data_IF_929102418757
#
_entry.id   IF_929102418757
#
_cell.length_a   1.000
_cell.length_b   1.000
_cell.length_c   1.000
_cell.angle_alpha   90.00
_cell.angle_beta   90.00
_cell.angle_gamma   90.00
#
_symmetry.space_group_name_H-M   'P 1'
#
loop_
_entity.id
_entity.type
_entity.pdbx_description
1 polymer ?
#
# COMPACT_ATOMS: atom_id res chain seq x y z
N UNK A 1 8.12 13.29 14.13
CA UNK A 1 8.07 13.15 15.58
C UNK A 1 7.40 11.68 15.70
N UNK A 2 8.15 10.39 16.02
CA UNK A 2 7.90 8.75 16.09
C UNK A 2 7.04 9.51 17.39
N UNK A 3 5.97 8.66 17.44
CA UNK A 3 4.93 8.89 18.38
C UNK A 3 5.22 8.08 20.08
N UNK A 4 5.59 8.42 20.80
CA UNK A 4 6.08 7.75 21.93
C UNK A 4 4.69 6.58 22.47
N UNK A 5 5.92 5.37 22.42
CA UNK A 5 4.71 4.34 22.43
C UNK A 5 3.69 4.07 23.74
N UNK A 6 2.65 3.40 23.52
CA UNK A 6 2.06 3.44 24.98
C UNK A 6 2.91 2.56 25.77
N UNK A 7 2.95 2.84 27.46
CA UNK A 7 3.79 2.18 27.82
C UNK A 7 3.35 0.81 28.61
N UNK A 8 2.26 0.65 28.00
CA UNK A 8 1.96 -1.03 28.47
C UNK A 8 2.56 -1.74 27.49
N UNK A 9 2.96 -1.75 26.28
CA UNK A 9 3.32 -2.22 25.29
C UNK A 9 5.23 -2.15 25.60
N UNK A 10 5.47 -0.82 25.87
CA UNK A 10 6.80 -1.18 26.28
C UNK A 10 7.14 -2.17 27.78
N UNK A 11 6.15 -2.07 28.39
CA UNK A 11 6.50 -3.40 29.66
C UNK A 11 6.35 -4.81 28.81
N UNK A 12 5.49 -5.18 27.83
CA UNK A 12 5.74 -5.81 27.26
C UNK A 12 6.36 -6.45 26.56
N UNK A 13 7.20 -5.54 25.68
CA UNK A 13 8.57 -5.94 25.55
C UNK A 13 9.53 -6.11 26.38
N UNK A 14 9.98 -5.28 27.16
CA UNK A 14 11.01 -5.59 28.46
C UNK A 14 10.60 -6.77 28.60
N UNK A 15 9.81 -7.40 29.32
CA UNK A 15 9.42 -8.71 30.08
C UNK A 15 9.12 -9.45 28.93
N UNK A 16 9.30 -9.84 27.59
CA UNK A 16 9.66 -10.85 26.75
C UNK A 16 10.63 -10.52 26.33
N UNK A 17 11.79 -9.44 26.20
CA UNK A 17 12.61 -9.47 25.22
C UNK A 17 14.01 -10.27 26.91
N UNK A 18 13.64 -10.13 28.12
CA UNK A 18 13.90 -10.47 29.26
C UNK A 18 13.77 -12.23 29.15
N UNK A 19 12.76 -12.49 28.94
CA UNK A 19 12.27 -14.26 28.47
C UNK A 19 12.68 -14.57 27.86
N UNK A 20 12.97 -14.11 26.38
CA UNK A 20 13.92 -14.80 25.11
C UNK A 20 15.49 -14.62 25.57
N UNK A 21 15.88 -13.51 26.25
CA UNK A 21 17.18 -13.91 26.67
C UNK A 21 17.02 -14.72 27.75
N UNK A 22 16.58 -15.08 28.89
CA UNK A 22 16.43 -15.88 29.85
C UNK A 22 15.96 -17.50 28.91
N UNK A 23 16.29 -17.51 27.67
CA UNK A 23 16.25 -19.25 27.03
C UNK A 23 17.84 -19.22 26.62
N UNK A 24 19.14 -18.35 26.74
CA UNK A 24 20.66 -18.37 26.54
C UNK A 24 20.56 -19.30 27.93
N UNK A 25 21.97 -19.83 27.54
CA UNK A 25 22.78 -20.48 28.55
C UNK A 25 23.29 -19.34 29.72
N UNK A 26 23.33 -20.22 30.64
CA UNK A 26 23.84 -19.06 31.83
C UNK A 26 24.66 -18.05 31.61
N UNK A 27 25.63 -19.03 31.42
CA UNK A 27 27.31 -18.25 31.58
C UNK A 27 27.27 -17.64 29.95
N UNK A 28 26.25 -17.42 29.01
CA UNK A 28 26.51 -17.04 27.77
C UNK A 28 25.60 -15.54 28.05
N UNK A 29 24.71 -14.99 29.11
CA UNK A 29 24.05 -14.16 29.51
C UNK A 29 24.41 -13.20 28.86
N UNK A 30 25.48 -13.02 30.44
CA UNK A 30 25.98 -11.05 31.10
C UNK A 30 26.19 -10.78 29.16
N UNK A 31 27.10 -11.80 28.41
CA UNK A 31 28.18 -11.64 27.62
C UNK A 31 27.30 -11.14 26.28
N UNK A 32 25.88 -12.09 26.37
CA UNK A 32 24.27 -11.91 25.80
C UNK A 32 23.70 -9.83 25.82
N UNK A 33 23.73 -9.55 27.19
CA UNK A 33 23.44 -8.45 27.61
C UNK A 33 24.31 -7.69 27.08
N UNK A 34 25.56 -7.36 27.28
CA UNK A 34 26.16 -6.58 27.04
C UNK A 34 26.02 -6.10 25.34
N UNK A 35 26.16 -6.57 24.60
CA UNK A 35 25.76 -7.46 23.24
C UNK A 35 24.67 -6.68 22.82
N UNK A 36 23.74 -6.21 23.46
CA UNK A 36 22.17 -5.53 23.34
C UNK A 36 22.30 -4.12 23.90
N UNK A 37 23.45 -3.97 24.61
CA UNK A 37 23.43 -2.38 25.33
C UNK A 37 22.85 -2.64 26.74
N UNK A 38 23.09 -3.62 27.16
CA UNK A 38 22.01 -3.57 28.74
C UNK A 38 23.64 -3.18 29.59
N UNK A 39 23.08 -2.87 30.63
CA UNK A 39 24.01 -2.65 32.09
C UNK A 39 25.21 -3.79 32.56
N UNK A 40 26.28 -3.75 32.47
CA UNK A 40 26.82 -5.10 32.89
C UNK A 40 26.71 -5.29 34.54
N UNK A 41 26.90 -6.75 34.17
CA UNK A 41 26.84 -7.29 36.02
C UNK A 41 27.43 -8.56 36.59
N UNK A 42 27.33 -9.20 37.42
CA UNK A 42 28.02 -10.50 37.79
C UNK A 42 27.63 -12.06 37.17
N UNK A 43 28.65 -12.57 36.80
CA UNK A 43 27.72 -13.86 36.43
C UNK A 43 27.09 -14.93 37.37
N UNK A 44 27.17 -14.01 38.95
CA UNK A 44 26.43 -14.86 39.66
C UNK A 44 25.08 -14.23 40.19
N UNK A 45 24.70 -13.53 39.93
CA UNK A 45 23.66 -12.64 39.45
C UNK A 45 22.59 -13.12 38.76
N UNK A 46 23.53 -13.36 37.23
CA UNK A 46 22.70 -14.18 36.32
C UNK A 46 22.36 -15.49 36.64
N UNK A 47 23.02 -16.39 37.45
CA UNK A 47 23.11 -17.77 37.78
C UNK A 47 21.79 -18.01 38.66
N UNK A 48 21.89 -17.00 39.40
CA UNK A 48 20.28 -16.81 40.40
C UNK A 48 19.24 -16.77 39.57
N UNK A 49 18.70 -16.00 38.69
CA UNK A 49 17.52 -15.93 37.85
C UNK A 49 18.07 -15.31 36.80
N UNK A 50 18.05 -15.77 35.61
CA UNK A 50 18.55 -15.32 34.01
C UNK A 50 17.81 -13.95 33.83
N UNK A 51 15.99 -14.11 33.78
CA UNK A 51 15.29 -13.61 33.65
C UNK A 51 15.28 -12.07 34.46
N UNK A 52 15.91 -12.34 36.16
CA UNK A 52 15.25 -11.28 36.72
C UNK A 52 16.65 -9.98 36.32
N UNK A 53 17.83 -10.72 36.39
CA UNK A 53 19.24 -10.23 35.43
C UNK A 53 18.78 -9.66 34.22
N UNK A 54 18.31 -10.06 33.18
CA UNK A 54 18.05 -9.50 32.61
C UNK A 54 16.92 -8.59 32.05
N UNK A 55 16.02 -8.69 33.34
CA UNK A 55 14.49 -7.82 33.35
C UNK A 55 14.93 -6.25 34.15
N UNK A 56 15.39 -6.71 35.28
CA UNK A 56 15.75 -5.76 36.15
C UNK A 56 16.89 -4.13 35.07
N UNK A 57 17.54 -4.54 34.14
CA UNK A 57 18.39 -3.77 33.70
C UNK A 57 17.62 -3.39 32.06
N UNK A 58 16.58 -4.20 31.83
CA UNK A 58 15.74 -3.55 30.69
C UNK A 58 15.02 -2.45 31.53
N UNK A 59 14.46 -2.66 32.61
CA UNK A 59 13.72 -1.72 33.33
C UNK A 59 14.23 -0.14 33.56
N UNK A 60 15.53 -0.10 33.54
CA UNK A 60 16.59 1.05 33.81
C UNK A 60 16.67 1.47 32.79
N UNK A 61 16.75 0.62 30.94
CA UNK A 61 16.78 1.44 29.64
C UNK A 61 15.54 2.40 29.63
N UNK A 62 16.30 3.72 28.15
CA UNK A 62 14.89 4.11 27.75
C UNK A 62 13.94 3.25 27.10
N UNK A 63 12.42 3.94 26.80
CA UNK A 63 11.88 2.69 25.46
C UNK A 63 12.65 2.81 24.85
N UNK A 64 13.61 3.79 23.90
CA UNK A 64 13.96 3.66 22.80
C UNK A 64 15.32 2.80 23.06
N UNK A 65 15.86 2.77 23.51
CA UNK A 65 16.83 1.60 23.85
C UNK A 65 16.49 0.54 23.68
N UNK A 66 15.43 0.31 24.66
CA UNK A 66 15.06 -1.59 24.91
C UNK A 66 14.56 -1.79 23.43
N UNK A 67 13.69 -0.74 22.55
CA UNK A 67 13.61 -1.07 21.17
C UNK A 67 14.59 -1.73 20.54
N UNK A 68 15.66 -0.94 20.17
CA UNK A 68 16.89 -1.15 19.81
C UNK A 68 17.34 -2.53 20.33
N UNK A 69 17.14 -2.76 20.98
CA UNK A 69 18.23 -3.95 22.23
C UNK A 69 17.11 -5.14 21.25
N UNK A 70 15.64 -5.25 21.30
CA UNK A 70 14.83 -5.94 21.11
C UNK A 70 15.43 -6.31 19.57
N UNK A 71 15.28 -5.71 18.75
CA UNK A 71 15.59 -5.56 17.59
C UNK A 71 16.74 -6.45 17.12
N UNK A 72 18.06 -5.93 17.69
CA UNK A 72 19.32 -6.83 17.73
C UNK A 72 18.80 -8.46 18.16
N UNK A 73 18.03 -8.18 19.20
CA UNK A 73 18.13 -9.79 19.94
C UNK A 73 17.14 -10.85 18.70
N UNK A 74 16.28 -10.05 18.03
CA UNK A 74 15.36 -10.72 16.88
C UNK A 74 16.27 -10.83 15.54
N UNK A 75 17.47 -10.71 15.53
CA UNK A 75 18.56 -10.63 14.59
C UNK A 75 19.23 -11.83 14.60
N UNK A 76 19.57 -12.43 15.99
CA UNK A 76 20.12 -13.58 16.61
C UNK A 76 19.07 -14.58 17.22
N UNK A 77 17.65 -14.04 17.28
CA UNK A 77 16.86 -15.28 18.02
C UNK A 77 15.28 -14.77 17.25
N UNK A 78 14.91 -16.32 17.01
CA UNK A 78 13.46 -15.91 16.21
C UNK A 78 12.38 -16.25 17.81
N UNK A 79 11.61 -15.39 18.02
CA UNK A 79 10.55 -15.03 18.63
C UNK A 79 9.24 -14.51 18.08
N UNK A 80 8.08 -14.95 18.20
CA UNK A 80 7.00 -14.80 17.83
C UNK A 80 6.47 -13.63 18.59
N UNK A 81 5.97 -13.90 19.51
CA UNK A 81 5.74 -12.54 20.81
C UNK A 81 7.00 -11.52 20.79
N UNK A 82 7.94 -11.48 20.53
CA UNK A 82 8.52 -10.31 20.61
C UNK A 82 8.63 -9.30 19.47
N UNK A 83 8.22 -10.17 17.78
CA UNK A 83 8.58 -9.45 16.90
C UNK A 83 7.15 -9.00 16.71
N UNK A 84 5.95 -9.09 17.05
CA UNK A 84 4.57 -9.14 16.95
C UNK A 84 4.40 -7.93 18.27
N UNK A 85 4.95 -7.33 19.57
CA UNK A 85 5.23 -6.35 20.00
C UNK A 85 6.18 -5.30 18.82
N UNK A 86 6.95 -5.74 19.29
CA UNK A 86 7.75 -4.81 18.11
C UNK A 86 7.03 -4.16 16.77
N UNK A 87 6.60 -4.94 16.16
CA UNK A 87 5.95 -4.43 14.91
C UNK A 87 4.83 -3.54 15.57
N UNK A 88 4.13 -3.59 16.35
CA UNK A 88 2.89 -3.08 16.81
C UNK A 88 3.64 -1.40 17.10
N UNK A 89 4.51 -1.84 18.07
CA UNK A 89 5.32 -0.45 18.41
C UNK A 89 6.19 0.01 17.02
N UNK A 90 6.99 -0.18 16.28
CA UNK A 90 7.02 0.66 15.00
C UNK A 90 5.89 1.21 13.84
N UNK A 91 4.49 0.53 14.24
CA UNK A 91 3.81 1.09 13.01
C UNK A 91 3.19 2.00 13.71
N UNK A 92 3.26 2.47 15.16
CA UNK A 92 2.49 4.00 15.62
C UNK A 92 2.68 5.43 14.75
N UNK A 93 1.20 5.54 14.92
CA UNK A 93 1.63 7.07 13.85
C UNK A 93 1.37 6.43 12.12
N UNK A 94 1.64 5.59 12.22
CA UNK A 94 1.34 4.93 10.51
C UNK A 94 0.08 4.98 10.33
N UNK A 95 0.10 4.74 8.84
CA UNK A 95 -1.58 4.68 8.54
C UNK A 95 -1.73 2.91 8.54
N UNK A 96 -3.39 2.91 9.54
CA UNK A 96 -4.24 1.93 10.03
C UNK A 96 -5.11 0.97 9.42
N UNK A 97 -4.91 -0.33 9.60
CA UNK A 97 -5.81 -1.42 8.86
C UNK A 97 -6.66 -0.82 9.46
N UNK A 98 -7.98 -0.53 9.10
CA UNK A 98 -9.61 -0.97 10.81
C UNK A 98 -10.01 -2.08 10.83
N UNK A 99 -10.47 -2.20 12.14
CA UNK A 99 -11.30 -3.33 12.45
C UNK A 99 -12.14 -3.83 11.39
N UNK A 100 -12.77 -3.30 10.82
CA UNK A 100 -13.45 -3.37 9.62
C UNK A 100 -12.79 -3.99 8.71
N UNK A 101 -12.19 -3.49 8.23
CA UNK A 101 -11.40 -3.91 6.65
C UNK A 101 -10.48 -5.39 7.26
N UNK A 102 -9.84 -5.53 8.23
CA UNK A 102 -9.31 -6.48 9.24
C UNK A 102 -10.63 -8.21 9.24
N UNK A 103 -11.78 -7.71 9.57
CA UNK A 103 -12.62 -8.79 9.39
C UNK A 103 -13.11 -8.85 8.29
N UNK A 104 -13.29 -7.80 7.00
CA UNK A 104 -13.96 -8.20 6.06
C UNK A 104 -12.73 -8.68 4.80
N UNK A 105 -11.18 -8.71 5.02
CA UNK A 105 -10.42 -9.74 4.18
C UNK A 105 -10.85 -10.85 4.05
N UNK A 106 -11.29 -11.62 5.57
CA UNK A 106 -11.54 -12.72 5.81
C UNK A 106 -12.74 -13.52 5.13
N UNK A 107 -13.58 -12.32 4.33
CA UNK A 107 -14.39 -12.43 3.24
C UNK A 107 -13.86 -13.12 2.09
N UNK A 108 -13.04 -12.74 1.36
CA UNK A 108 -12.12 -12.80 0.43
C UNK A 108 -11.97 -14.31 0.06
N UNK A 109 -12.09 -15.13 1.46
CA UNK A 109 -11.45 -16.53 1.42
C UNK A 109 -12.59 -17.64 1.34
N UNK A 110 -13.42 -17.00 1.31
CA UNK A 110 -15.15 -17.73 1.70
C UNK A 110 -15.41 -18.61 -0.03
N UNK A 111 -15.62 -19.80 0.34
CA UNK A 111 -15.65 -20.71 -1.09
C UNK A 111 -14.26 -21.38 -1.64
N UNK A 112 -13.21 -21.22 -1.17
CA UNK A 112 -12.24 -21.44 -1.64
C UNK A 112 -11.05 -21.70 -0.49
N UNK A 113 -10.25 -23.14 -0.44
CA UNK A 113 -9.37 -22.98 0.10
C UNK A 113 -8.70 -22.17 0.83
N UNK A 114 -7.96 -22.22 1.54
CA UNK A 114 -6.79 -21.19 2.16
C UNK A 114 -4.94 -21.69 1.55
N UNK A 115 -4.90 -22.93 1.06
CA UNK A 115 -4.05 -23.05 0.37
C UNK A 115 -4.23 -24.31 -0.62
N UNK A 116 -4.31 -24.54 -1.71
CA UNK A 116 -4.74 -25.64 -2.50
C UNK A 116 -3.29 -26.68 -3.01
N UNK A 117 -1.83 -25.91 -2.82
CA UNK A 117 -0.66 -26.54 -2.84
C UNK A 117 0.05 -27.70 -2.05
N UNK A 118 -0.42 -27.43 -0.58
CA UNK A 118 -0.04 -27.82 0.78
C UNK A 118 -0.73 -28.20 1.49
N UNK A 119 -0.50 -28.09 2.63
CA UNK A 119 -1.22 -28.64 4.24
C UNK A 119 -1.62 -27.14 4.48
N UNK A 120 -3.07 -27.07 4.99
CA UNK A 120 -3.30 -25.60 5.80
C UNK A 120 -2.58 -25.78 6.97
N UNK A 121 -2.59 -26.98 7.63
CA UNK A 121 -1.43 -26.76 8.75
C UNK A 121 -0.01 -26.10 8.52
N UNK A 122 0.23 -26.52 7.41
CA UNK A 122 2.10 -26.20 7.19
C UNK A 122 1.67 -24.45 6.56
N UNK A 123 0.80 -24.54 6.07
CA UNK A 123 0.31 -23.05 5.78
C UNK A 123 0.43 -22.05 6.91
N UNK A 124 -0.07 -22.45 7.96
CA UNK A 124 -0.22 -21.86 8.99
C UNK A 124 1.26 -21.76 10.31
N UNK A 125 1.71 -22.94 10.33
CA UNK A 125 2.98 -23.01 10.78
C UNK A 125 4.50 -22.07 10.26
N UNK A 126 4.16 -21.64 8.61
CA UNK A 126 4.86 -20.64 8.05
C UNK A 126 4.65 -18.94 9.13
N UNK A 127 3.79 -18.86 9.83
CA UNK A 127 3.77 -17.32 10.07
C UNK A 127 3.45 -17.53 11.72
N UNK A 128 2.40 -19.04 12.25
CA UNK A 128 2.61 -18.80 14.12
C UNK A 128 3.54 -20.46 14.18
N UNK A 129 3.76 -20.03 15.05
CA UNK A 129 4.31 -21.02 16.72
C UNK A 129 3.16 -21.94 16.99
N UNK A 130 2.40 -22.58 16.15
CA UNK A 130 0.58 -23.12 16.37
C UNK A 130 0.57 -24.21 17.93
N UNK A 131 1.94 -24.88 17.31
CA UNK A 131 2.25 -25.73 19.30
C UNK A 131 2.72 -24.93 20.30
N UNK A 132 3.22 -24.22 20.19
CA UNK A 132 3.50 -23.37 21.50
C UNK A 132 2.75 -22.46 21.64
N UNK A 133 1.56 -21.84 21.04
CA UNK A 133 0.20 -21.11 21.57
C UNK A 133 -0.84 -21.78 22.11
N UNK A 134 -0.98 -21.80 23.71
CA UNK A 134 -1.67 -22.36 24.10
C UNK A 134 -3.07 -21.82 24.36
N UNK A 135 -4.51 -22.80 24.30
CA UNK A 135 -6.02 -22.01 23.72
C UNK A 135 -7.07 -22.58 25.48
N UNK A 136 -6.32 -23.48 25.87
CA UNK A 136 -7.09 -23.71 27.08
C UNK A 136 -6.84 -22.85 28.51
N UNK A 137 -7.87 -23.41 29.12
CA UNK A 137 -8.13 -22.25 30.04
C UNK A 137 -7.04 -23.29 31.21
N UNK A 138 -6.51 -22.49 32.34
CA UNK A 138 -4.86 -22.93 33.02
C UNK A 138 -5.35 -24.49 33.67
N UNK A 139 -6.90 -24.44 33.93
CA UNK A 139 -7.77 -25.68 34.63
C UNK A 139 -7.84 -26.53 34.23
N UNK A 140 -7.50 -26.94 32.63
CA UNK A 140 -8.09 -28.12 32.13
C UNK A 140 -6.52 -28.85 31.94
N UNK A 141 -6.91 -30.28 32.00
CA UNK A 141 -5.51 -31.59 32.31
C UNK A 141 -5.34 -31.65 31.00
N UNK A 142 -5.98 -31.46 29.80
CA UNK A 142 -5.54 -30.79 28.39
C UNK A 142 -4.60 -29.23 28.06
N UNK A 143 -2.98 -29.59 28.28
CA UNK A 143 -2.59 -28.81 27.34
C UNK A 143 -2.98 -28.43 26.34
N UNK A 144 -4.08 -28.01 25.57
CA UNK A 144 -4.28 -27.72 24.19
C UNK A 144 -3.55 -26.82 23.23
N UNK A 145 -3.33 -27.17 22.16
CA UNK A 145 -2.72 -25.84 21.39
C UNK A 145 -3.59 -25.24 20.48
N UNK A 146 -3.21 -24.21 20.17
CA UNK A 146 -3.95 -24.16 18.26
C UNK A 146 -3.71 -24.89 17.35
N UNK A 147 -2.98 -25.31 17.15
CA UNK A 147 -2.96 -26.61 16.38
C UNK A 147 -3.62 -26.99 16.47
N UNK A 148 -3.99 -27.92 17.86
CA UNK A 148 -4.80 -29.00 18.34
C UNK A 148 -6.15 -28.88 18.07
N UNK A 149 -6.37 -27.42 18.34
CA UNK A 149 -7.69 -26.70 18.28
C UNK A 149 -8.29 -26.32 16.71
N UNK A 150 -7.09 -25.98 15.29
CA UNK A 150 -6.85 -25.67 14.26
C UNK A 150 -7.48 -27.22 13.53
N UNK A 151 -6.17 -28.15 14.38
CA UNK A 151 -6.95 -29.49 13.24
C UNK A 151 -8.64 -30.13 13.75
N UNK A 152 -8.76 -29.75 14.82
CA UNK A 152 -9.96 -30.28 15.85
C UNK A 152 -11.01 -29.78 14.66
N UNK A 153 -11.07 -27.88 14.87
CA UNK A 153 -12.44 -27.40 14.09
C UNK A 153 -12.00 -27.26 12.76
N UNK A 154 -10.73 -27.02 12.03
CA UNK A 154 -10.92 -26.95 10.79
C UNK A 154 -10.94 -27.86 9.23
N UNK A 155 -9.85 -28.94 10.74
CA UNK A 155 -9.55 -30.10 9.87
C UNK A 155 -10.69 -31.44 9.81
N UNK A 156 -10.80 -31.72 11.04
CA UNK A 156 -12.15 -32.70 11.24
C UNK A 156 -13.47 -32.13 11.12
N UNK A 157 -14.26 -31.40 11.72
CA UNK A 157 -15.19 -30.56 12.29
C UNK A 157 -15.40 -29.58 11.03
N UNK A 158 -15.18 -29.04 10.13
CA UNK A 158 -15.26 -27.82 9.31
C UNK A 158 -16.34 -27.04 9.82
N UNK A 159 -15.94 -26.46 11.43
CA UNK A 159 -16.85 -25.76 12.43
C UNK A 159 -16.65 -24.27 12.32
N UNK A 160 -15.48 -24.08 11.77
CA UNK A 160 -14.69 -22.72 11.48
C UNK A 160 -15.09 -21.74 10.12
N UNK A 161 -15.58 -20.91 10.42
CA UNK A 161 -15.32 -19.92 9.02
C UNK A 161 -14.18 -19.29 9.27
N UNK A 162 -13.86 -19.05 8.13
CA UNK A 162 -12.63 -17.59 8.08
C UNK A 162 -12.49 -17.03 9.03
N UNK A 163 -13.81 -16.27 8.62
CA UNK A 163 -13.66 -15.28 10.21
C UNK A 163 -13.41 -15.11 11.45
N UNK A 164 -13.95 -16.92 12.08
CA UNK A 164 -13.30 -17.56 13.19
C UNK A 164 -12.04 -18.07 13.41
N UNK A 165 -11.31 -18.53 12.36
CA UNK A 165 -10.02 -18.11 12.15
C UNK A 165 -8.93 -16.79 12.40
N UNK A 166 -9.53 -15.87 11.43
CA UNK A 166 -9.19 -14.58 11.67
C UNK A 166 -9.08 -14.08 13.24
N UNK A 167 -10.36 -15.12 14.12
CA UNK A 167 -9.99 -14.37 15.64
C UNK A 167 -9.33 -15.19 16.14
N UNK A 168 -8.99 -16.27 16.48
CA UNK A 168 -8.15 -17.51 17.01
C UNK A 168 -6.93 -16.82 16.19
N UNK A 169 -6.72 -16.63 15.55
CA UNK A 169 -5.32 -16.49 14.83
C UNK A 169 -4.64 -15.20 15.71
N UNK A 170 -5.69 -14.31 16.13
CA UNK A 170 -5.27 -13.00 16.83
C UNK A 170 -5.27 -12.03 15.60
N UNK A 171 -5.39 -11.93 14.36
CA UNK A 171 -5.34 -11.38 13.31
C UNK A 171 -5.87 -10.02 13.11
N UNK A 172 -7.31 -10.13 13.49
CA UNK A 172 -8.17 -9.17 14.45
C UNK A 172 -7.61 -7.80 14.96
N UNK A 173 -6.46 -8.24 15.79
CA UNK A 173 -5.75 -7.60 16.67
C UNK A 173 -4.47 -7.57 16.93
N UNK A 174 -3.89 -8.10 15.64
CA UNK A 174 -2.54 -8.05 14.94
C UNK A 174 -1.87 -6.79 14.69
N UNK A 175 -0.55 -6.70 15.01
CA UNK A 175 0.40 -5.71 14.07
C UNK A 175 -0.41 -5.98 12.67
N UNK A 176 0.17 -4.65 11.93
CA UNK A 176 -0.11 -4.66 10.04
C UNK A 176 0.54 -5.63 9.47
N UNK A 177 1.81 -5.60 10.16
CA UNK A 177 2.91 -6.31 9.72
C UNK A 177 2.74 -8.19 9.47
N UNK A 178 2.11 -8.33 10.65
CA UNK A 178 1.61 -10.21 10.54
C UNK A 178 0.42 -10.00 9.74
N UNK A 179 -0.82 -9.44 9.75
CA UNK A 179 -1.65 -9.22 8.78
C UNK A 179 -1.31 -9.54 7.48
N UNK A 180 -0.20 -8.37 7.07
CA UNK A 180 0.04 -8.67 5.47
C UNK A 180 1.14 -9.30 5.20
N UNK A 181 2.03 -10.52 6.34
CA UNK A 181 2.34 -11.48 6.13
C UNK A 181 1.37 -12.27 5.98
N UNK A 182 0.25 -12.63 6.44
CA UNK A 182 -0.89 -13.43 6.14
C UNK A 182 -1.45 -13.55 4.71
N UNK A 183 -1.99 -11.85 4.38
CA UNK A 183 -2.43 -11.60 3.39
C UNK A 183 -1.48 -12.38 1.95
N UNK A 184 -0.40 -11.89 2.16
CA UNK A 184 0.97 -11.99 1.27
C UNK A 184 0.98 -13.83 1.04
N UNK A 185 1.11 -14.13 2.09
CA UNK A 185 1.30 -15.96 1.67
C UNK A 185 -0.11 -16.32 1.47
N UNK A 186 -1.09 -15.86 1.57
CA UNK A 186 -2.00 -16.61 1.26
C UNK A 186 -2.61 -16.27 -0.18
N UNK A 187 -1.82 -15.02 -0.72
CA UNK A 187 -1.62 -15.43 -2.39
C UNK A 187 -0.32 -15.73 -2.89
N UNK A 188 0.28 -16.45 -2.34
CA UNK A 188 1.90 -16.31 -2.93
C UNK A 188 1.35 -16.97 -3.79
N UNK A 189 2.15 -17.86 -5.13
CA UNK A 189 1.98 -18.66 -6.14
C UNK A 189 2.83 -20.03 -6.13
N UNK A 190 3.59 -20.14 -4.58
CA UNK A 190 3.61 -21.69 -4.09
C UNK A 190 2.90 -21.92 -3.07
N UNK A 191 1.72 -21.14 -2.72
CA UNK A 191 0.24 -21.38 -2.35
C UNK A 191 -1.06 -21.86 -2.84
N UNK A 192 -1.32 -20.94 -3.89
CA UNK A 192 -2.11 -21.31 -4.89
C UNK A 192 -2.01 -21.18 -6.62
N UNK A 193 -3.06 -22.14 -7.13
CA UNK A 193 -3.22 -21.97 -8.87
C UNK A 193 -3.40 -20.65 -9.04
N UNK A 194 -2.97 -20.19 -10.67
CA UNK A 194 -2.67 -18.35 -10.90
C UNK A 194 -4.33 -18.19 -10.74
N UNK A 195 -5.37 -18.72 -11.33
CA UNK A 195 -6.39 -18.31 -11.00
C UNK A 195 -7.41 -18.13 -10.14
N UNK A 196 -6.93 -18.90 -9.48
CA UNK A 196 -7.21 -18.84 -7.89
C UNK A 196 -6.49 -17.19 -7.04
N UNK A 197 -5.05 -17.24 -7.56
CA UNK A 197 -4.34 -16.19 -7.14
C UNK A 197 -5.01 -14.88 -7.42
N UNK A 198 -5.45 -14.54 -8.54
CA UNK A 198 -6.00 -13.12 -9.51
C UNK A 198 -7.17 -13.36 -8.66
N UNK A 199 -8.18 -14.24 -8.66
CA UNK A 199 -9.63 -13.90 -7.89
C UNK A 199 -9.41 -13.43 -6.43
N UNK A 200 -8.65 -14.22 -5.77
CA UNK A 200 -8.26 -13.86 -4.35
C UNK A 200 -7.61 -12.10 -4.50
N UNK A 201 -6.73 -11.52 -5.22
CA UNK A 201 -5.92 -10.69 -5.18
C UNK A 201 -6.98 -9.38 -5.59
N UNK A 202 -7.60 -9.77 -6.34
CA UNK A 202 -9.15 -8.38 -6.78
C UNK A 202 -9.63 -8.35 -5.75
N UNK A 203 -10.49 -9.77 -4.55
CA UNK A 203 -11.27 -9.41 -3.59
C UNK A 203 -10.64 -8.94 -2.49
N UNK A 204 -9.15 -9.19 -2.07
CA UNK A 204 -8.77 -8.29 -1.25
C UNK A 204 -8.39 -6.79 -1.51
N UNK A 205 -7.85 -6.76 -2.47
CA UNK A 205 -8.25 -5.36 -2.98
C UNK A 205 -9.59 -4.59 -2.99
N UNK A 206 -10.38 -4.68 -3.44
CA UNK A 206 -11.85 -4.55 -2.78
C UNK A 206 -11.75 -3.70 -1.65
N UNK A 207 -11.23 -4.74 -0.28
CA UNK A 207 -11.77 -4.66 0.88
C UNK A 207 -10.44 -3.60 1.40
N UNK A 208 -9.28 -3.85 0.91
CA UNK A 208 -8.00 -3.12 1.22
C UNK A 208 -7.84 -1.47 0.94
N UNK A 209 -8.38 -1.15 -0.01
CA UNK A 209 -8.55 -0.01 -0.74
C UNK A 209 -9.13 1.11 0.07
N UNK A 210 -10.60 1.09 1.26
CA UNK A 210 -11.04 1.87 1.66
C UNK A 210 -9.80 2.14 2.83
N UNK A 211 -8.73 1.50 3.20
CA UNK A 211 -7.81 1.68 4.53
C UNK A 211 -6.73 2.11 3.55
N UNK A 212 -6.64 2.60 2.08
CA UNK A 212 -5.40 2.76 1.52
C UNK A 212 -4.29 1.43 1.09
N UNK A 213 -4.61 0.65 1.29
CA UNK A 213 -3.64 -0.02 1.00
C UNK A 213 -3.96 -1.00 -0.12
N UNK A 214 -3.21 -2.17 -1.29
CA UNK A 214 -3.60 -2.69 -2.30
C UNK A 214 -2.35 -3.62 -2.19
N UNK A 215 -2.92 -4.76 -2.65
CA UNK A 215 -1.67 -5.78 -2.68
C UNK A 215 -1.33 -5.67 -4.54
N UNK A 216 0.20 -5.41 -4.90
CA UNK A 216 0.73 -4.86 -5.98
C UNK A 216 1.71 -5.97 -6.36
N UNK A 217 1.68 -6.33 -7.60
CA UNK A 217 2.66 -7.23 -8.16
C UNK A 217 4.17 -6.62 -7.67
N UNK A 218 4.50 -6.97 -6.70
CA UNK A 218 5.89 -7.06 -6.47
C UNK A 218 7.45 -7.62 -7.35
N UNK A 219 7.31 -8.60 -7.97
CA UNK A 219 7.93 -9.55 -8.56
C UNK A 219 7.17 -10.97 -9.01
N UNK A 220 7.90 -11.67 -9.90
CA UNK A 220 7.91 -13.09 -10.20
C UNK A 220 8.62 -14.10 -9.86
N UNK A 221 7.72 -15.41 -9.37
CA UNK A 221 8.84 -16.68 -9.06
C UNK A 221 7.88 -17.46 -10.29
N UNK A 222 9.21 -17.65 -11.16
CA UNK A 222 9.04 -18.64 -11.92
C UNK A 222 8.02 -18.54 -12.72
N UNK A 223 7.87 -17.20 -13.33
CA UNK A 223 6.68 -16.86 -14.46
C UNK A 223 5.67 -16.05 -14.09
N UNK A 224 5.28 -16.91 -12.48
CA UNK A 224 4.19 -16.20 -11.50
C UNK A 224 3.98 -15.60 -10.57
N UNK A 225 3.41 -14.24 -10.49
CA UNK A 225 3.03 -12.85 -10.00
C UNK A 225 3.31 -13.28 -8.55
N UNK A 226 3.99 -12.68 -7.57
CA UNK A 226 4.29 -12.56 -6.35
C UNK A 226 3.60 -11.21 -5.66
N UNK A 227 3.11 -11.01 -4.65
CA UNK A 227 2.03 -9.93 -4.13
C UNK A 227 2.78 -9.51 -3.10
N UNK A 228 2.88 -8.19 -3.06
CA UNK A 228 2.94 -7.39 -1.41
C UNK A 228 2.27 -6.56 -1.09
N UNK A 229 1.66 -6.33 -0.15
CA UNK A 229 0.72 -5.16 0.14
C UNK A 229 1.63 -3.74 0.52
N UNK A 230 0.93 -2.78 -0.28
CA UNK A 230 1.63 -1.07 -0.27
C UNK A 230 0.55 -0.74 -0.22
N UNK A 231 1.16 0.39 0.75
CA UNK A 231 0.14 1.52 1.14
C UNK A 231 0.12 2.15 -0.58
N UNK A 232 -1.31 2.81 -0.77
CA UNK A 232 -1.80 3.40 -1.59
C UNK A 232 -0.94 4.98 -1.60
N UNK A 233 -0.42 5.31 -1.75
CA UNK A 233 0.22 6.35 -2.53
C UNK A 233 -0.71 7.56 -2.00
N UNK A 234 -0.70 8.12 -1.02
CA UNK A 234 -2.14 8.54 -0.04
C UNK A 234 -2.38 10.11 -1.52
N UNK A 235 -3.16 9.92 -2.02
CA UNK A 235 -3.69 10.35 -2.86
C UNK A 235 -3.92 11.31 -2.38
N UNK A 236 -3.14 12.60 -3.34
CA UNK A 236 -2.82 13.77 -3.03
C UNK A 236 -4.07 14.37 -2.66
N UNK A 237 -4.26 15.77 -2.14
CA UNK A 237 -6.04 16.13 -2.18
C UNK A 237 -6.41 16.43 -3.68
N UNK A 238 -5.11 17.16 -4.22
CA UNK A 238 -5.62 17.13 -5.56
C UNK A 238 -5.88 15.94 -6.65
N UNK A 239 -5.49 14.71 -5.86
CA UNK A 239 -5.80 13.44 -6.34
C UNK A 239 -7.17 13.23 -6.47
N UNK A 240 -7.41 13.23 -5.37
CA UNK A 240 -9.06 12.79 -5.06
C UNK A 240 -10.19 13.94 -5.72
N UNK A 241 -9.87 15.26 -6.03
CA UNK A 241 -10.68 16.09 -6.91
C UNK A 241 -10.31 15.90 -8.09
N UNK A 242 -9.21 15.76 -8.74
CA UNK A 242 -9.28 15.58 -9.90
C UNK A 242 -10.16 14.20 -10.47
N UNK A 243 -9.75 13.01 -9.32
CA UNK A 243 -10.40 11.88 -9.85
C UNK A 243 -12.31 11.97 -9.42
N UNK A 244 -12.03 12.52 -8.53
CA UNK A 244 -13.92 13.15 -8.67
C UNK A 244 -14.69 13.80 -10.22
N UNK A 245 -13.59 14.83 -10.41
CA UNK A 245 -14.23 15.23 -11.67
C UNK A 245 -14.38 14.20 -12.69
N UNK A 246 -13.50 13.54 -13.14
CA UNK A 246 -12.54 12.71 -14.23
C UNK A 246 -13.94 11.98 -14.33
N UNK A 247 -14.02 11.35 -13.05
CA UNK A 247 -14.91 10.08 -12.76
C UNK A 247 -16.50 10.43 -13.12
N UNK A 248 -17.01 11.48 -13.03
CA UNK A 248 -18.15 12.39 -13.08
C UNK A 248 -18.48 12.55 -14.90
N UNK A 249 -17.36 12.81 -15.04
CA UNK A 249 -17.31 13.45 -16.61
C UNK A 249 -17.48 11.97 -17.57
N UNK A 250 -16.27 11.13 -17.44
CA UNK A 250 -16.25 9.44 -18.30
C UNK A 250 -15.79 9.05 -17.15
N UNK A 251 -16.30 7.73 -16.51
CA UNK A 251 -16.04 7.00 -15.79
C UNK A 251 -15.34 6.09 -16.70
N UNK A 252 -15.95 5.15 -17.45
CA UNK A 252 -15.25 4.07 -18.42
C UNK A 252 -14.00 4.01 -19.24
N UNK A 253 -13.87 5.35 -19.40
CA UNK A 253 -12.16 5.77 -20.65
C UNK A 253 -11.70 6.97 -20.04
N UNK A 254 -11.83 8.05 -19.68
CA UNK A 254 -11.02 8.89 -18.69
C UNK A 254 -10.47 8.79 -17.47
N UNK A 255 -11.55 8.64 -16.96
CA UNK A 255 -10.95 7.83 -14.86
C UNK A 255 -10.53 7.05 -14.81
N UNK A 256 -10.57 5.80 -15.61
CA UNK A 256 -9.90 4.17 -15.99
C UNK A 256 -8.22 4.47 -17.04
N UNK A 257 -8.49 6.00 -17.21
CA UNK A 257 -7.33 6.29 -17.89
C UNK A 257 -6.40 7.02 -16.90
N UNK A 258 -7.03 7.75 -16.24
CA UNK A 258 -6.48 8.76 -15.28
C UNK A 258 -5.93 7.97 -13.91
N UNK A 259 -6.58 6.42 -13.44
CA UNK A 259 -5.98 5.88 -12.42
C UNK A 259 -4.67 5.06 -12.55
N UNK A 260 -4.83 4.05 -13.79
CA UNK A 260 -3.82 3.76 -15.02
C UNK A 260 -2.26 4.99 -15.08
N UNK A 261 -2.83 6.02 -15.05
CA UNK A 261 -1.33 6.72 -15.02
C UNK A 261 -0.83 6.94 -13.84
N UNK A 262 -2.04 6.97 -12.35
CA UNK A 262 -1.59 7.36 -11.35
C UNK A 262 -0.89 6.06 -10.45
N UNK A 263 -1.23 4.71 -11.07
CA UNK A 263 -0.51 3.55 -10.73
C UNK A 263 0.62 3.24 -11.19
N UNK A 264 1.09 3.86 -12.10
CA UNK A 264 2.70 3.49 -13.03
C UNK A 264 3.48 4.30 -12.67
N UNK A 265 3.21 5.35 -11.75
CA UNK A 265 4.10 6.95 -11.28
C UNK A 265 5.38 6.38 -10.99
N UNK A 266 5.44 5.27 -10.02
CA UNK A 266 6.44 4.67 -9.46
C UNK A 266 7.34 3.86 -9.87
N UNK A 267 6.31 2.40 -10.57
CA UNK A 267 7.04 1.63 -11.53
C UNK A 267 7.23 1.41 -12.73
N UNK A 268 6.28 2.18 -13.15
CA UNK A 268 7.01 2.44 -14.57
C UNK A 268 6.48 4.04 -15.19
N UNK A 269 7.79 5.20 -14.72
CA UNK A 269 7.68 6.49 -15.04
C UNK A 269 7.28 6.95 -16.86
N UNK A 270 7.98 5.98 -17.52
CA UNK A 270 7.46 6.17 -19.01
C UNK A 270 6.69 6.27 -19.58
N UNK A 271 5.98 4.90 -18.90
CA UNK A 271 4.04 4.20 -19.03
C UNK A 271 3.46 5.19 -18.39
N UNK A 272 3.53 5.92 -16.92
CA UNK A 272 2.92 6.93 -16.61
C UNK A 272 2.89 8.41 -17.48
N UNK A 273 4.40 8.75 -18.04
CA UNK A 273 4.00 9.57 -18.71
C UNK A 273 3.37 9.91 -20.50
N UNK A 274 2.95 8.68 -20.77
CA UNK A 274 2.51 8.49 -21.97
C UNK A 274 1.11 8.50 -21.76
N UNK A 275 0.60 7.54 -20.68
CA UNK A 275 -0.82 7.91 -20.58
C UNK A 275 -1.42 9.15 -19.91
N UNK A 276 -0.34 9.58 -19.16
CA UNK A 276 -0.97 11.51 -18.65
C UNK A 276 -1.26 12.31 -20.39
N UNK A 277 -0.20 12.23 -21.39
CA UNK A 277 -0.62 12.57 -22.66
C UNK A 277 -1.47 12.11 -23.15
N UNK A 278 -1.85 10.69 -23.59
CA UNK A 278 -3.17 10.17 -23.62
C UNK A 278 -4.36 10.35 -23.19
N UNK A 279 -4.41 10.94 -21.38
CA UNK A 279 -5.27 11.26 -21.14
C UNK A 279 -5.93 12.32 -21.24
N UNK A 280 -4.86 13.88 -21.35
CA UNK A 280 -5.41 14.77 -22.43
C UNK A 280 -5.70 15.20 -23.50
N UNK A 281 -5.38 14.43 -24.31
CA UNK A 281 -5.53 13.63 -25.71
C UNK A 281 -6.91 13.61 -25.85
N UNK A 282 -7.88 12.18 -25.24
CA UNK A 282 -8.73 12.05 -25.02
C UNK A 282 -9.77 13.06 -24.47
N UNK A 283 -9.77 13.54 -23.29
CA UNK A 283 -10.34 14.36 -23.09
C UNK A 283 -10.61 15.95 -23.84
N UNK A 284 -9.58 16.33 -24.84
CA UNK A 284 -9.49 17.15 -25.76
C UNK A 284 -10.57 17.10 -26.97
N UNK A 285 -10.26 15.60 -27.75
CA UNK A 285 -11.15 14.93 -28.36
C UNK A 285 -12.33 14.68 -27.94
N UNK A 286 -12.62 13.98 -26.50
CA UNK A 286 -14.56 14.27 -26.24
C UNK A 286 -15.17 15.72 -26.33
N UNK A 287 -14.34 16.28 -25.80
CA UNK A 287 -14.83 17.80 -25.45
C UNK A 287 -15.15 18.37 -26.83
N UNK A 288 -14.13 18.17 -27.69
CA UNK A 288 -14.05 18.73 -29.21
C UNK A 288 -15.31 18.13 -29.96
N UNK A 289 -15.46 16.74 -29.58
CA UNK A 289 -16.94 16.07 -30.22
C UNK A 289 -18.63 16.97 -29.64
N UNK A 290 -18.33 16.98 -28.34
CA UNK A 290 -19.41 17.09 -27.78
C UNK A 290 -19.84 19.02 -28.15
N UNK A 291 -18.78 19.57 -28.38
CA UNK A 291 -18.72 21.04 -29.17
C UNK A 291 -18.99 21.15 -30.54
N UNK A 292 -19.25 20.08 -31.27
CA UNK A 292 -19.70 19.41 -32.48
C UNK A 292 -18.23 20.06 -33.16
N UNK A 293 -17.13 20.10 -33.17
CA UNK A 293 -15.87 20.54 -34.22
C UNK A 293 -14.96 19.70 -34.14
N UNK A 294 -14.78 19.59 -35.71
CA UNK A 294 -13.95 18.66 -36.55
C UNK A 294 -12.77 18.02 -36.08
N UNK A 295 -12.44 17.05 -35.58
CA UNK A 295 -11.34 16.18 -35.03
C UNK A 295 -10.94 15.23 -36.46
N UNK A 296 -9.33 15.47 -36.56
CA UNK A 296 -8.84 14.48 -37.49
C UNK A 296 -8.26 13.74 -36.86
N UNK A 297 -7.98 12.51 -37.66
CA UNK A 297 -6.72 11.46 -36.96
C UNK A 297 -5.35 11.72 -36.43
N UNK A 298 -5.19 12.68 -37.64
CA UNK A 298 -3.70 13.28 -37.79
C UNK A 298 -3.47 14.15 -36.71
N UNK A 299 -4.31 14.99 -36.10
CA UNK A 299 -4.17 15.65 -35.20
C UNK A 299 -3.78 15.36 -33.38
N UNK A 300 -2.26 15.67 -33.43
CA UNK A 300 -2.17 15.86 -32.44
C UNK A 300 -2.02 16.05 -30.61
N UNK A 301 -1.78 16.44 -29.67
CA UNK A 301 -1.99 16.89 -28.43
C UNK A 301 -2.01 18.23 -28.51
N UNK A 302 -1.04 19.09 -28.98
CA UNK A 302 -1.35 20.64 -29.38
C UNK A 302 -2.06 20.90 -30.11
N UNK A 303 -2.48 20.36 -31.83
CA UNK A 303 -3.59 20.98 -32.34
C UNK A 303 -4.82 20.46 -31.60
N UNK A 304 -5.08 19.55 -31.02
CA UNK A 304 -6.23 19.33 -30.57
C UNK A 304 -6.52 20.25 -29.27
N UNK A 305 -5.72 20.85 -28.41
CA UNK A 305 -5.72 21.86 -27.73
C UNK A 305 -6.02 22.85 -27.73
N UNK A 306 -5.25 23.69 -28.77
CA UNK A 306 -5.50 24.61 -29.56
C UNK A 306 -6.96 25.26 -30.25
N UNK A 307 -7.61 23.89 -30.79
CA UNK A 307 -8.95 23.69 -31.49
C UNK A 307 -9.78 23.68 -30.05
N UNK A 308 -9.64 22.92 -28.86
CA UNK A 308 -10.18 23.37 -28.14
C UNK A 308 -10.46 24.66 -26.96
N UNK A 309 -9.49 24.95 -27.03
CA UNK A 309 -9.49 26.18 -26.63
C UNK A 309 -9.63 27.32 -27.07
N UNK A 310 -9.61 27.60 -28.41
CA UNK A 310 -10.52 28.58 -29.36
C UNK A 310 -11.88 28.09 -29.15
N UNK A 311 -12.45 27.12 -29.40
CA UNK A 311 -14.34 26.66 -29.08
C UNK A 311 -14.24 27.09 -27.64
N UNK A 312 -13.63 27.00 -26.63
CA UNK A 312 -13.85 27.27 -25.09
C UNK A 312 -13.52 28.51 -24.70
N UNK A 313 -13.15 29.83 -25.85
CA UNK A 313 -12.71 30.91 -25.88
C UNK A 313 -11.88 31.08 -25.18
N UNK A 314 -11.03 30.15 -24.80
CA UNK A 314 -9.53 30.41 -23.79
C UNK A 314 -8.46 30.72 -24.02
N UNK A 315 -8.42 31.70 -25.39
CA UNK A 315 -7.72 31.64 -26.39
C UNK A 315 -6.99 33.29 -26.07
N UNK A 316 -5.47 33.05 -25.21
CA UNK A 316 -5.14 34.30 -24.67
C UNK A 316 -5.48 35.71 -25.27
N UNK A 317 -5.80 35.89 -26.70
CA UNK A 317 -6.43 36.96 -27.34
C UNK A 317 -8.12 37.41 -26.70
N UNK A 318 -8.63 36.55 -26.80
CA UNK A 318 -9.99 36.52 -25.83
C UNK A 318 -10.55 37.02 -24.37
N UNK A 319 -9.28 37.39 -24.09
CA UNK A 319 -9.53 38.06 -22.26
C UNK A 319 -8.16 39.35 -22.47
N UNK A 320 -8.96 40.91 -22.11
CA UNK A 320 -8.45 41.69 -21.77
C UNK A 320 -7.80 41.91 -20.93
N UNK A 321 -7.53 41.20 -19.68
CA UNK A 321 -6.45 41.36 -18.44
C UNK A 321 -5.59 40.58 -19.06
N UNK A 322 -3.90 41.28 -18.96
CA UNK A 322 -2.51 40.42 -19.48
C UNK A 322 -2.50 39.17 -18.26
N UNK A 323 -2.65 39.47 -17.06
CA UNK A 323 -2.64 38.10 -15.86
C UNK A 323 -3.52 37.22 -16.74
N UNK A 324 -4.55 36.61 -17.24
CA UNK A 324 -5.12 35.88 -17.59
C UNK A 324 -4.44 35.57 -18.83
N UNK A 325 -3.96 36.15 -19.73
CA UNK A 325 -3.38 36.00 -20.89
C UNK A 325 -2.15 35.14 -20.60
N UNK A 326 -1.44 35.69 -19.61
CA UNK A 326 0.27 34.97 -19.16
C UNK A 326 -0.38 33.55 -18.64
N UNK A 327 -1.36 33.15 -17.17
CA UNK A 327 -1.81 31.77 -17.49
C UNK A 327 -2.01 30.77 -18.48
N UNK A 328 -3.25 31.48 -19.39
CA UNK A 328 -3.62 30.49 -20.26
C UNK A 328 -2.38 30.62 -21.78
N UNK A 329 -1.76 31.43 -21.66
CA UNK A 329 -0.52 31.04 -22.68
C UNK A 329 0.44 29.96 -21.90
N UNK A 330 0.73 29.94 -20.76
CA UNK A 330 1.40 28.98 -19.96
C UNK A 330 1.17 27.65 -19.80
N UNK A 331 -0.57 27.71 -19.37
CA UNK A 331 -0.83 26.41 -19.29
C UNK A 331 -0.95 25.67 -21.42
N UNK A 332 -0.98 26.06 -22.65
CA UNK A 332 -0.78 26.16 -23.96
C UNK A 332 0.87 25.69 -23.67
N UNK A 333 1.89 25.83 -23.06
CA UNK A 333 3.51 25.62 -23.09
C UNK A 333 2.94 24.23 -22.45
N UNK A 334 2.48 24.07 -21.58
CA UNK A 334 2.35 22.98 -20.60
C UNK A 334 1.77 21.90 -21.55
N UNK A 335 0.82 22.31 -22.28
CA UNK A 335 0.40 21.08 -23.00
C UNK A 335 1.38 20.88 -24.31
N UNK A 336 1.49 21.64 -24.98
CA UNK A 336 2.68 21.59 -25.98
C UNK A 336 4.21 20.63 -25.53
N UNK A 337 5.01 21.15 -24.14
CA UNK A 337 6.09 20.08 -23.63
C UNK A 337 5.50 18.83 -23.02
N UNK A 338 4.11 18.91 -22.88
CA UNK A 338 4.04 17.24 -22.25
C UNK A 338 3.81 16.30 -24.05
N UNK A 339 3.01 16.97 -25.34
CA UNK A 339 3.42 16.43 -26.73
C UNK A 339 4.66 16.06 -26.82
N UNK A 340 5.41 17.36 -27.02
CA UNK A 340 6.45 16.46 -26.86
C UNK A 340 7.93 15.30 -26.22
N UNK A 341 7.12 15.61 -24.86
CA UNK A 341 7.78 14.86 -23.46
C UNK A 341 7.98 12.96 -24.42
N UNK A 342 6.93 12.01 -24.98
CA UNK A 342 7.17 11.41 -25.75
C UNK A 342 8.71 11.09 -27.05
N UNK A 343 8.73 11.76 -27.52
CA UNK A 343 9.43 12.08 -28.58
C UNK A 343 10.73 12.29 -28.16
N UNK A 344 11.30 12.50 -27.15
CA UNK A 344 12.19 12.65 -26.45
C UNK A 344 12.73 11.42 -25.74
N UNK A 345 11.65 11.04 -25.20
CA UNK A 345 11.73 9.52 -24.34
C UNK A 345 11.30 7.98 -25.14
N UNK A 346 10.82 8.05 -26.06
CA UNK A 346 10.39 6.92 -26.78
C UNK A 346 11.35 6.48 -27.67
N UNK A 347 11.14 4.99 -28.31
CA UNK A 347 11.91 4.20 -28.61
C UNK A 347 12.01 4.38 -30.34
N UNK A 348 11.14 5.24 -30.98
CA UNK A 348 10.91 6.01 -32.32
C UNK A 348 12.32 5.70 -33.30
N UNK A 349 13.62 6.11 -32.91
CA UNK A 349 14.79 5.65 -33.71
C UNK A 349 15.65 5.71 -32.55
N UNK A 350 16.30 4.25 -33.15
CA UNK A 350 17.88 3.43 -32.17
C UNK A 350 18.53 4.68 -31.69
N UNK A 351 18.78 4.69 -30.26
CA UNK A 351 19.49 5.95 -29.90
C UNK A 351 20.65 5.24 -28.85
N UNK A 352 21.91 5.46 -28.84
CA UNK A 352 22.86 5.00 -28.33
C UNK A 352 22.96 5.05 -26.26
N UNK A 353 24.04 4.68 -25.40
CA UNK A 353 24.20 4.34 -24.37
C UNK A 353 23.77 5.35 -23.71
N UNK A 354 23.38 6.95 -24.05
CA UNK A 354 23.51 7.96 -23.06
C UNK A 354 22.07 8.85 -23.08
N UNK A 355 21.05 8.40 -22.98
CA UNK A 355 19.89 8.95 -23.28
C UNK A 355 19.23 9.06 -21.33
N UNK A 356 18.96 9.97 -20.93
CA UNK A 356 18.35 10.10 -19.48
C UNK A 356 17.11 9.32 -19.80
N UNK A 357 16.81 8.69 -18.61
CA UNK A 357 15.71 7.60 -18.09
C UNK A 357 14.99 8.75 -17.60
N UNK A 358 13.36 9.14 -17.60
CA UNK A 358 12.65 9.37 -16.64
C UNK A 358 12.27 8.34 -14.86
N UNK A 359 12.60 9.65 -14.15
CA UNK A 359 12.66 9.00 -12.87
C UNK A 359 11.29 9.51 -12.67
N UNK A 360 10.96 8.60 -11.37
CA UNK A 360 9.37 8.69 -10.58
C UNK A 360 8.75 9.98 -10.53
N UNK A 361 9.84 11.25 -10.15
CA UNK A 361 9.41 12.37 -9.44
C UNK A 361 8.96 13.33 -11.30
N UNK A 362 9.36 12.97 -12.66
CA UNK A 362 9.23 13.30 -13.69
C UNK A 362 7.53 12.64 -14.20
N UNK A 363 7.65 11.14 -13.98
CA UNK A 363 6.18 10.97 -14.21
C UNK A 363 5.02 11.51 -13.56
N UNK A 364 5.40 11.84 -12.00
CA UNK A 364 4.61 12.21 -10.54
C UNK A 364 4.11 13.58 -11.46
N UNK A 365 5.17 14.83 -11.90
CA UNK A 365 4.77 16.21 -12.21
C UNK A 365 4.09 16.28 -13.41
N UNK A 366 4.25 15.24 -14.88
CA UNK A 366 3.26 14.69 -15.96
C UNK A 366 2.01 14.73 -15.48
N UNK A 367 1.39 14.07 -15.05
CA UNK A 367 0.49 13.26 -14.18
C UNK A 367 -0.42 14.28 -13.54
N UNK A 368 0.57 15.16 -12.83
CA UNK A 368 -0.28 16.02 -12.05
C UNK A 368 -0.63 17.08 -13.33
N UNK A 369 0.14 17.40 -13.69
CA UNK A 369 -0.44 18.73 -14.69
C UNK A 369 -1.20 18.05 -15.56
N UNK A 370 -1.16 16.96 -16.32
CA UNK A 370 -2.41 16.07 -17.16
C UNK A 370 -3.67 16.21 -16.68
N UNK A 371 -3.53 15.85 -15.03
CA UNK A 371 -5.09 16.10 -14.47
C UNK A 371 -5.21 17.16 -14.42
N UNK A 372 -4.75 18.32 -13.46
CA UNK A 372 -5.24 19.26 -13.71
C UNK A 372 -5.49 20.26 -14.94
N UNK A 373 -5.13 20.19 -15.80
CA UNK A 373 -5.23 20.68 -16.99
C UNK A 373 -6.71 20.17 -17.43
N UNK A 374 -7.37 18.30 -17.86
CA UNK A 374 -8.22 18.15 -17.55
C UNK A 374 -9.06 18.48 -17.42
N UNK A 375 -9.05 18.80 -15.98
CA UNK A 375 -9.87 18.85 -14.74
C UNK A 375 -10.61 20.36 -14.68
N UNK A 376 -9.52 21.37 -15.76
CA UNK A 376 -10.12 22.52 -15.72
C UNK A 376 -10.82 22.63 -17.09
N UNK A 377 -10.20 22.17 -18.45
CA UNK A 377 -11.00 21.94 -19.22
C UNK A 377 -12.38 21.37 -19.10
N UNK A 378 -12.44 20.39 -18.76
CA UNK A 378 -13.82 19.85 -17.83
C UNK A 378 -14.94 20.58 -17.25
N UNK A 379 -14.07 21.43 -16.64
CA UNK A 379 -15.12 22.44 -15.40
C UNK A 379 -15.43 23.53 -16.38
N UNK A 380 -14.76 24.23 -17.06
CA UNK A 380 -14.95 25.40 -18.07
C UNK A 380 -15.80 24.65 -18.67
N UNK A 381 -15.77 23.88 -19.54
CA UNK A 381 -17.06 23.58 -20.30
C UNK A 381 -17.98 22.74 -20.14
N UNK A 382 -18.64 22.57 -18.50
CA UNK A 382 -19.63 22.39 -17.55
C UNK A 382 -20.64 23.58 -17.56
N UNK A 383 -19.60 24.64 -16.95
CA UNK A 383 -19.94 25.70 -16.65
C UNK A 383 -20.49 26.72 -17.80
N UNK A 384 -19.99 26.42 -18.57
CA UNK A 384 -20.43 26.88 -20.25
C UNK A 384 -21.80 26.42 -21.05
N UNK A 385 -22.05 25.11 -20.75
CA UNK A 385 -23.60 24.18 -20.73
C UNK A 385 -24.43 24.86 -20.03
N UNK A 386 -24.13 25.03 -18.52
CA UNK A 386 -25.24 25.71 -17.50
C UNK A 386 -25.11 26.93 -17.62
N UNK A 387 -24.06 27.60 -17.96
CA UNK A 387 -24.88 29.56 -18.90
C UNK A 387 -25.56 29.43 -19.64
N UNK A 388 -25.39 28.50 -20.81
CA UNK A 388 -26.12 28.28 -22.08
C UNK A 388 -27.72 27.84 -21.76
N UNK A 389 -27.94 27.22 -20.88
CA UNK A 389 -29.36 26.61 -20.39
C UNK A 389 -29.91 27.17 -19.49
N UNK A 390 -29.30 28.56 -18.87
CA UNK A 390 -30.09 29.40 -18.27
C UNK A 390 -31.20 30.50 -19.30
N UNK A 391 -32.09 31.06 -18.63
CA UNK A 391 -33.08 31.61 -19.78
C UNK A 391 -32.26 33.18 -19.82
N UNK A 392 -32.27 33.43 -20.99
CA UNK A 392 -32.04 34.93 -20.64
C UNK A 392 -33.15 35.65 -20.72
N UNK A 393 -33.03 36.39 -19.88
CA UNK A 393 -33.95 37.48 -19.09
C UNK A 393 -33.99 38.51 -19.92
N UNK A 394 -35.11 38.47 -20.27
CA UNK A 394 -35.13 39.23 -21.54
C UNK A 394 -35.67 41.04 -20.97
#
# INVERSE_FOLDING_TARGET
MNATPPADLVKSIRTRTAEVIAGAKAYDVPALCVRLGLSEGTEDEAMHSKFKYAHSRLMEMSPDAVLKAARALLTEEQDFDLAEHLAKTEEIGTRTVSTRTRRRVFHAFQGHSLCTEYDEVEFLEKLFPLSAIRTGNSTDWEQRTLRDDFIQHWVRNDDWTYRDLGEKLGLVNSSKALLFRFLELAVHPETLDEDTQAARVAKLNDELKNDGFRLTQSSRLSGYPVYKVEQLSDASPSHAIISGALARFNPDQIHVRWEAALDRRATDPAGAITLARTLLEDVCRWLLAELNVAVSDQDDLPSLYRKLSKALKLAPDDHSEQVFKQILGSCQSVVESLGALRNKLGDAHGGGPKKAKPAARHAELAVNLSGSMATFLVATWEARQSDEAKPKVA
#
